data_IF_784876133224
#
_entry.id   IF_784876133224
#
_cell.length_a   1.000
_cell.length_b   1.000
_cell.length_c   1.000
_cell.angle_alpha   90.00
_cell.angle_beta   90.00
_cell.angle_gamma   90.00
#
_symmetry.space_group_name_H-M   'P 1'
#
loop_
_entity.id
_entity.type
_entity.pdbx_description
1 polymer ?
#
# COMPACT_ATOMS: atom_id res chain seq x y z
N UNK A 1 -7.61 17.26 -21.32
CA UNK A 1 -6.91 18.07 -20.06
C UNK A 1 -5.32 17.67 -20.24
N UNK A 2 -4.86 19.19 -20.07
CA UNK A 2 -3.26 19.31 -20.47
C UNK A 2 -3.14 18.92 -18.87
N UNK A 3 -2.72 17.75 -18.54
CA UNK A 3 -1.81 17.07 -17.33
C UNK A 3 -0.51 17.62 -17.93
N UNK A 4 -0.05 18.64 -16.75
CA UNK A 4 2.29 19.10 -16.97
C UNK A 4 2.61 18.03 -16.51
N UNK A 5 3.65 17.53 -17.59
CA UNK A 5 4.21 16.73 -16.52
C UNK A 5 4.67 16.58 -15.32
N UNK A 6 4.52 15.71 -14.44
CA UNK A 6 5.08 15.67 -13.19
C UNK A 6 6.43 15.75 -13.09
N UNK A 7 6.99 16.91 -12.61
CA UNK A 7 8.34 17.25 -12.76
C UNK A 7 9.09 16.07 -11.44
N UNK A 8 9.95 15.34 -11.84
CA UNK A 8 10.34 14.49 -10.97
C UNK A 8 11.25 14.66 -9.43
N UNK A 9 11.53 16.53 -9.43
CA UNK A 9 12.10 17.14 -9.02
C UNK A 9 10.71 17.69 -7.47
N UNK A 10 9.29 17.71 -8.05
CA UNK A 10 8.46 18.11 -7.02
C UNK A 10 8.02 16.55 -6.35
N UNK A 11 7.93 15.18 -7.26
CA UNK A 11 8.05 14.02 -6.38
C UNK A 11 8.72 13.95 -5.21
N UNK A 12 10.19 13.93 -5.94
CA UNK A 12 11.22 14.12 -4.54
C UNK A 12 11.00 14.85 -3.73
N UNK A 13 10.73 15.93 -3.83
CA UNK A 13 10.38 16.93 -2.78
C UNK A 13 9.41 16.56 -2.11
N UNK A 14 8.38 15.89 -1.84
CA UNK A 14 6.85 15.70 -1.28
C UNK A 14 7.39 14.20 -0.63
N UNK A 15 8.26 13.84 -1.06
CA UNK A 15 8.51 12.39 -0.50
C UNK A 15 9.35 12.28 0.64
N UNK A 16 10.28 13.61 0.14
CA UNK A 16 11.50 14.40 0.87
C UNK A 16 11.16 14.76 2.30
N UNK A 17 10.13 15.54 1.78
CA UNK A 17 9.29 16.21 3.15
C UNK A 17 8.38 15.32 4.09
N UNK A 18 7.55 14.34 3.64
CA UNK A 18 7.55 13.04 4.52
C UNK A 18 8.36 12.73 5.21
N UNK A 19 9.51 12.35 4.79
CA UNK A 19 10.23 11.77 5.37
C UNK A 19 11.16 12.81 6.40
N UNK A 20 10.94 14.48 6.25
CA UNK A 20 11.68 14.41 7.62
C UNK A 20 11.06 14.79 8.79
N UNK A 21 9.29 14.78 8.36
CA UNK A 21 8.93 13.95 10.19
C UNK A 21 9.12 13.25 10.46
N UNK A 22 10.08 11.91 10.45
CA UNK A 22 10.66 10.61 10.76
C UNK A 22 12.26 11.15 11.20
N UNK A 23 12.80 12.40 10.67
CA UNK A 23 14.14 12.59 10.56
C UNK A 23 14.47 13.60 12.13
N UNK A 24 14.72 12.39 13.03
CA UNK A 24 15.28 13.13 14.29
C UNK A 24 14.70 12.44 15.64
N UNK A 25 13.87 11.78 15.39
CA UNK A 25 13.18 10.99 16.78
C UNK A 25 13.20 9.08 16.44
N UNK A 26 14.05 8.83 14.91
CA UNK A 26 14.47 7.85 14.75
C UNK A 26 15.39 7.58 13.69
N UNK A 27 15.99 6.31 13.96
CA UNK A 27 17.39 5.92 13.28
C UNK A 27 17.13 6.50 11.48
N UNK A 28 17.26 6.45 10.45
CA UNK A 28 17.44 6.55 8.77
C UNK A 28 17.05 5.05 8.63
N UNK A 29 18.29 3.94 9.42
CA UNK A 29 17.60 3.20 8.65
C UNK A 29 16.95 1.81 9.20
N UNK A 30 16.05 2.50 10.06
CA UNK A 30 14.68 2.02 10.56
C UNK A 30 13.22 2.39 10.08
N UNK A 31 13.21 4.09 10.18
CA UNK A 31 12.15 4.21 9.15
C UNK A 31 11.92 3.77 7.65
N UNK A 32 13.47 4.24 7.31
CA UNK A 32 12.90 3.34 5.79
C UNK A 32 12.40 3.23 5.35
N UNK A 33 12.47 1.39 5.76
CA UNK A 33 11.77 0.33 5.82
C UNK A 33 10.20 0.56 5.76
N UNK A 34 10.12 1.34 6.85
CA UNK A 34 8.43 1.30 7.19
C UNK A 34 7.55 2.37 5.59
N UNK A 35 8.23 3.16 5.37
CA UNK A 35 8.34 4.27 4.59
C UNK A 35 8.34 3.57 3.16
N UNK A 36 8.93 2.66 2.56
CA UNK A 36 8.71 1.63 1.72
C UNK A 36 8.38 0.39 1.58
N UNK A 37 7.78 0.44 2.56
CA UNK A 37 6.53 -1.00 2.84
C UNK A 37 5.47 -0.22 2.71
N UNK A 38 5.21 0.84 3.14
CA UNK A 38 3.87 2.21 3.06
C UNK A 38 3.97 2.19 1.91
N UNK A 39 4.99 2.86 0.92
CA UNK A 39 4.65 3.27 -0.21
C UNK A 39 4.46 2.13 -1.35
N UNK A 40 5.14 1.33 -0.81
CA UNK A 40 4.73 -0.35 -1.93
C UNK A 40 3.43 -0.31 -1.67
N UNK A 41 3.04 -0.55 -0.58
CA UNK A 41 1.67 -0.79 -0.15
C UNK A 41 0.33 0.10 -0.59
N UNK A 42 0.67 1.41 -1.22
CA UNK A 42 -0.16 2.21 -1.18
C UNK A 42 -0.17 2.05 -2.74
N UNK A 43 1.25 1.94 -3.55
CA UNK A 43 1.17 2.05 -4.91
C UNK A 43 0.77 0.46 -5.52
N UNK A 44 0.81 -0.49 -4.74
CA UNK A 44 0.18 -1.96 -5.38
C UNK A 44 -1.59 -1.36 -5.12
N UNK A 45 -2.12 -0.66 -4.61
CA UNK A 45 -3.46 -0.42 -3.89
C UNK A 45 -4.40 0.18 -5.09
N UNK A 46 -2.93 1.68 -5.34
CA UNK A 46 -3.91 2.64 -6.65
C UNK A 46 -3.61 1.67 -7.60
N UNK A 47 -3.02 0.76 -8.15
CA UNK A 47 -3.03 0.34 -9.46
C UNK A 47 -3.95 -0.76 -9.87
N UNK A 48 -4.49 -1.06 -8.38
CA UNK A 48 -5.41 -2.37 -8.43
C UNK A 48 -7.05 -1.76 -8.08
N UNK A 49 -7.03 -0.93 -7.67
CA UNK A 49 -8.37 0.59 -7.59
C UNK A 49 -8.55 0.81 -9.34
N UNK A 50 -7.83 1.34 -10.03
CA UNK A 50 -7.44 1.75 -11.33
C UNK A 50 -8.20 0.80 -12.25
N UNK A 51 -7.39 -0.45 -12.01
CA UNK A 51 -7.73 -1.55 -12.79
C UNK A 51 -9.30 -2.12 -12.74
N UNK A 52 -9.78 -1.91 -11.36
CA UNK A 52 -10.90 -2.51 -11.11
C UNK A 52 -12.06 -1.62 -11.55
N UNK A 53 -11.79 -0.16 -11.40
CA UNK A 53 -12.61 0.86 -12.02
C UNK A 53 -12.89 0.71 -13.70
N UNK A 54 -11.73 0.62 -14.09
CA UNK A 54 -11.62 0.49 -16.03
C UNK A 54 -12.55 -1.23 -16.02
N UNK A 55 -12.65 -1.96 -15.18
CA UNK A 55 -13.01 -3.20 -15.22
C UNK A 55 -14.59 -2.83 -14.97
N UNK A 56 -15.17 -2.00 -13.81
CA UNK A 56 -16.09 -1.88 -13.73
C UNK A 56 -17.13 -1.16 -15.12
N UNK A 57 -16.03 0.04 -15.40
CA UNK A 57 -16.62 0.30 -16.70
C UNK A 57 -17.16 -0.01 -17.77
N UNK A 58 -15.91 -1.43 -18.23
CA UNK A 58 -16.08 -1.80 -19.43
C UNK A 58 -17.23 -3.05 -19.55
N UNK A 59 -17.46 -4.20 -18.13
CA UNK A 59 -18.02 -5.08 -18.03
C UNK A 59 -18.87 -5.03 -16.95
N UNK A 60 -19.46 -3.80 -16.08
CA UNK A 60 -20.11 -3.88 -14.70
C UNK A 60 -21.59 -4.39 -14.95
N UNK A 61 -21.93 -5.31 -15.92
CA UNK A 61 -23.39 -5.93 -16.23
C UNK A 61 -22.70 -7.42 -15.97
N UNK A 62 -21.14 -7.69 -15.75
CA UNK A 62 -21.04 -9.27 -15.45
C UNK A 62 -19.59 -9.12 -14.36
N UNK A 63 -20.20 -9.04 -13.33
CA UNK A 63 -19.59 -8.79 -12.25
C UNK A 63 -18.55 -9.87 -11.52
N UNK A 64 -18.84 -11.35 -12.26
CA UNK A 64 -18.41 -12.45 -12.08
C UNK A 64 -16.70 -12.48 -12.92
N UNK A 65 -17.24 -12.20 -14.18
CA UNK A 65 -16.20 -11.91 -14.85
C UNK A 65 -14.82 -10.80 -14.46
N UNK A 66 -15.23 -9.63 -13.70
CA UNK A 66 -14.69 -8.54 -13.17
C UNK A 66 -13.68 -9.71 -12.14
N UNK A 67 -14.49 -10.00 -10.98
CA UNK A 67 -13.45 -10.85 -10.06
C UNK A 67 -12.54 -11.80 -11.14
N UNK A 68 -12.95 -12.56 -11.65
CA UNK A 68 -11.74 -13.36 -12.81
C UNK A 68 -10.58 -12.35 -12.96
N UNK A 69 -10.83 -11.06 -13.67
CA UNK A 69 -10.16 -10.55 -14.41
C UNK A 69 -9.00 -9.91 -13.47
N UNK A 70 -9.66 -9.55 -11.98
CA UNK A 70 -8.90 -8.79 -11.00
C UNK A 70 -8.02 -10.19 -10.42
N UNK A 71 -8.38 -11.80 -10.45
CA UNK A 71 -8.07 -12.69 -9.86
C UNK A 71 -6.17 -12.73 -10.90
N UNK A 72 -6.50 -12.42 -12.02
CA UNK A 72 -5.34 -12.65 -13.00
C UNK A 72 -4.49 -11.50 -12.93
N UNK A 73 -4.57 -10.51 -11.93
CA UNK A 73 -3.97 -9.33 -11.73
C UNK A 73 -2.73 -9.73 -11.68
N UNK A 74 -1.74 -8.73 -11.83
CA UNK A 74 0.09 -8.87 -11.03
C UNK A 74 -0.20 -9.34 -9.77
N UNK A 75 -1.13 -8.22 -8.56
CA UNK A 75 -1.18 -8.40 -7.23
C UNK A 75 -2.52 -8.51 -7.50
N UNK A 76 -3.28 -9.79 -6.32
CA UNK A 76 -4.69 -9.88 -5.61
C UNK A 76 -4.86 -9.11 -4.32
N UNK A 77 -5.19 -8.13 -4.36
CA UNK A 77 -5.40 -7.75 -3.35
C UNK A 77 -6.84 -7.49 -2.50
N UNK A 78 -7.20 -7.94 -1.34
CA UNK A 78 -7.89 -8.08 -0.78
C UNK A 78 -8.37 -6.87 -0.04
N UNK A 79 -10.22 -6.31 -0.27
CA UNK A 79 -10.52 -5.02 -0.19
C UNK A 79 -10.19 -4.35 1.63
N UNK A 80 -10.09 -5.43 2.57
CA UNK A 80 -9.75 -5.48 3.77
C UNK A 80 -8.49 -5.17 3.94
N UNK A 81 -7.60 -5.46 3.06
CA UNK A 81 -5.93 -5.11 3.19
C UNK A 81 -5.40 -3.60 2.30
N UNK A 82 -6.15 -3.53 1.64
CA UNK A 82 -6.37 -2.20 0.36
C UNK A 82 -5.48 -0.67 1.72
N UNK A 83 -4.98 0.10 0.83
CA UNK A 83 -4.92 1.41 1.48
C UNK A 83 -5.58 2.55 1.89
N UNK A 84 -6.69 1.97 0.92
CA UNK A 84 -7.78 3.58 1.63
C UNK A 84 -8.51 2.83 2.52
N UNK A 85 -8.78 1.18 2.77
CA UNK A 85 -9.29 0.32 3.87
C UNK A 85 -8.44 0.93 5.33
N UNK A 86 -7.37 0.77 5.36
CA UNK A 86 -6.45 1.06 6.23
C UNK A 86 -6.32 2.76 6.71
N UNK A 87 -6.53 4.07 5.32
CA UNK A 87 -6.21 5.12 5.90
C UNK A 87 -7.42 5.99 6.15
N UNK A 88 -8.44 5.13 5.63
CA UNK A 88 -9.70 5.34 6.79
C UNK A 88 -9.67 4.98 8.18
N UNK A 89 -9.18 3.89 8.52
CA UNK A 89 -9.19 3.57 9.81
C UNK A 89 -8.38 3.93 10.64
N UNK A 90 -7.06 4.22 10.43
CA UNK A 90 -5.83 5.17 10.95
C UNK A 90 -6.04 5.72 12.25
N UNK A 91 -6.99 6.48 12.16
CA UNK A 91 -6.86 7.25 13.88
C UNK A 91 -7.46 6.04 14.99
N UNK A 92 -8.22 4.80 14.59
CA UNK A 92 -8.33 4.12 15.88
C UNK A 92 -7.51 2.87 16.00
N UNK A 93 -7.35 2.84 17.45
CA UNK A 93 -6.92 1.69 17.77
C UNK A 93 -5.82 0.48 16.93
N UNK A 94 -4.80 -0.09 17.10
CA UNK A 94 -4.60 -1.29 16.73
C UNK A 94 -4.24 -0.93 15.24
N UNK A 95 -3.98 0.28 14.57
CA UNK A 95 -3.48 0.29 13.47
C UNK A 95 -2.03 -0.26 12.67
N UNK A 96 -0.76 -0.36 14.24
CA UNK A 96 -0.13 -0.82 13.70
C UNK A 96 -0.23 -2.40 13.36
N UNK A 97 -0.82 -3.02 14.52
CA UNK A 97 -1.64 -4.81 13.78
C UNK A 97 -2.44 -4.65 12.81
N UNK A 98 -3.34 -4.14 12.34
CA UNK A 98 -4.12 -4.26 11.29
C UNK A 98 -3.17 -3.71 10.28
N UNK A 99 -2.04 -2.96 10.09
CA UNK A 99 -1.16 -2.96 9.23
C UNK A 99 -0.78 -3.97 8.56
N UNK A 100 0.19 -4.62 9.64
CA UNK A 100 1.08 -6.02 9.84
C UNK A 100 -0.30 -7.19 9.53
N UNK A 101 -1.19 -7.41 9.50
CA UNK A 101 -2.24 -8.32 9.14
C UNK A 101 -2.45 -7.93 7.74
N UNK A 102 -2.88 -6.68 7.19
CA UNK A 102 -3.40 -6.58 5.67
C UNK A 102 -1.70 -6.44 4.56
N UNK A 103 -0.36 -6.78 5.58
CA UNK A 103 0.92 -7.02 4.64
C UNK A 103 0.53 -8.47 4.51
N UNK A 104 0.72 -8.78 5.80
CA UNK A 104 0.31 -10.71 5.94
C UNK A 104 -0.75 -11.05 4.55
N UNK A 105 -1.94 -10.54 5.35
CA UNK A 105 -3.12 -11.36 4.09
C UNK A 105 -2.34 -10.92 2.55
N UNK A 106 -1.82 -10.29 2.16
CA UNK A 106 -1.40 -9.51 0.57
C UNK A 106 -0.22 -10.65 0.17
N UNK A 107 0.59 -10.84 0.89
CA UNK A 107 1.86 -11.95 1.30
C UNK A 107 0.87 -12.98 0.68
N UNK A 108 0.01 -13.35 1.75
CA UNK A 108 -0.47 -14.91 1.41
C UNK A 108 -1.52 -15.03 0.24
N UNK A 109 -1.82 -14.42 -0.36
CA UNK A 109 -2.73 -14.39 -1.83
C UNK A 109 -1.67 -13.71 -2.77
N UNK A 110 -0.34 -13.68 -2.96
CA UNK A 110 0.87 -13.38 -3.52
C UNK A 110 1.90 -14.45 -3.52
N UNK A 111 1.75 -15.44 -2.80
CA UNK A 111 3.07 -16.29 -2.33
C UNK A 111 4.05 -16.35 -3.45
N UNK A 112 3.58 -16.50 -4.59
CA UNK A 112 4.54 -16.58 -5.83
C UNK A 112 5.80 -15.14 -5.63
N UNK A 113 5.30 -13.89 -5.59
CA UNK A 113 5.99 -12.70 -5.73
C UNK A 113 6.28 -12.18 -4.02
N UNK A 114 5.66 -12.26 -3.10
CA UNK A 114 5.64 -11.93 -2.06
C UNK A 114 5.90 -12.53 -0.76
N UNK A 115 5.99 -13.43 -1.04
CA UNK A 115 6.68 -14.35 -0.04
C UNK A 115 8.06 -13.76 0.73
N UNK A 116 8.03 -14.10 1.94
CA UNK A 116 9.54 -13.22 2.74
C UNK A 116 9.58 -11.89 2.86
N UNK A 117 8.66 -11.23 1.81
CA UNK A 117 9.31 -9.71 1.45
C UNK A 117 9.13 -8.50 2.45
N UNK A 118 8.00 -9.12 3.68
CA UNK A 118 7.21 -8.39 4.94
C UNK A 118 7.69 -8.74 6.13
N UNK A 119 8.81 -9.95 5.97
CA UNK A 119 8.78 -10.77 7.37
C UNK A 119 9.63 -10.15 8.60
N UNK A 120 10.40 -8.91 7.85
CA UNK A 120 11.27 -8.21 8.97
C UNK A 120 10.47 -6.78 9.48
N UNK A 121 9.26 -6.55 9.36
CA UNK A 121 8.67 -5.55 9.63
C UNK A 121 7.37 -5.67 10.00
N UNK A 122 7.85 -4.86 11.63
CA UNK A 122 6.08 -4.64 12.44
C UNK A 122 5.75 -3.63 12.25
N UNK A 123 4.75 -3.11 12.39
CA UNK A 123 4.11 -1.69 12.38
C UNK A 123 3.31 -1.54 13.89
N UNK A 124 3.65 -2.86 14.41
CA UNK A 124 2.88 -2.74 16.14
C UNK A 124 4.55 -2.80 16.59
N UNK A 125 5.48 -2.94 16.42
CA UNK A 125 6.96 -2.70 17.01
C UNK A 125 7.37 -1.92 17.75
N UNK A 126 7.92 -1.70 18.87
CA UNK A 126 8.22 -0.19 19.54
C UNK A 126 9.21 0.65 18.72
N UNK A 127 10.12 0.10 17.78
CA UNK A 127 10.86 0.19 17.01
C UNK A 127 11.05 2.06 16.08
N UNK A 128 9.23 2.52 16.26
CA UNK A 128 8.94 3.51 15.70
C UNK A 128 9.09 4.27 17.13
N UNK A 129 9.02 4.32 18.03
CA UNK A 129 8.98 4.99 19.31
C UNK A 129 7.38 5.05 19.80
N UNK A 130 7.34 5.18 21.10
CA UNK A 130 6.06 5.17 21.85
C UNK A 130 5.14 6.41 21.55
#
# INVERSE_FOLDING_TARGET
MNQSPIEQDVINRAVWEACDTFRGTVDPSVYKDYVLTMLFLKYISDVWQDHLEAHQKNFGEHPELIEELMQAEAFVLPTEANFATLHAKRHQNGNGERIDRALHVIAEHNIGKLRDVFQDISFNSSRLGD
#
